data_IF_676735196602
#
_entry.id   IF_676735196602
#
_cell.length_a   1.000
_cell.length_b   1.000
_cell.length_c   1.000
_cell.angle_alpha   90.00
_cell.angle_beta   90.00
_cell.angle_gamma   90.00
#
_symmetry.space_group_name_H-M   'P 1'
#
loop_
_entity.id
_entity.type
_entity.pdbx_description
1 polymer ?
#
# COMPACT_ATOMS: atom_id res chain seq x y z
N UNK A 1 7.30 -25.72 24.06
CA UNK A 1 7.20 -24.45 24.09
C UNK A 1 7.98 -23.87 23.18
N UNK A 2 7.39 -23.67 21.92
CA UNK A 2 8.00 -22.57 20.44
C UNK A 2 8.00 -21.45 21.19
N UNK A 3 9.24 -20.39 21.15
CA UNK A 3 8.42 -19.03 21.29
C UNK A 3 8.42 -18.55 19.95
N UNK A 4 7.23 -17.66 20.09
CA UNK A 4 6.60 -17.09 18.56
C UNK A 4 7.34 -16.01 17.93
N UNK A 5 8.15 -16.46 17.02
CA UNK A 5 9.36 -15.52 16.20
C UNK A 5 8.05 -14.69 15.48
N UNK A 6 7.55 -13.60 16.08
CA UNK A 6 7.12 -12.45 15.69
C UNK A 6 7.85 -11.73 14.62
N UNK A 7 7.34 -12.34 13.24
CA UNK A 7 8.21 -11.56 12.20
C UNK A 7 8.09 -9.88 12.17
N UNK A 8 9.46 -9.05 12.36
CA UNK A 8 9.67 -7.64 12.45
C UNK A 8 8.52 -7.10 11.68
N UNK A 9 7.67 -6.21 12.00
CA UNK A 9 6.26 -6.05 11.58
C UNK A 9 7.87 -4.20 11.19
N UNK A 10 7.58 -3.83 10.06
CA UNK A 10 7.71 -2.48 9.79
C UNK A 10 8.84 -1.71 9.67
N UNK A 11 10.14 -2.38 8.71
CA UNK A 11 11.00 -1.74 8.02
C UNK A 11 11.72 -2.12 7.18
N UNK A 12 10.31 -1.71 6.32
CA UNK A 12 10.76 -1.74 4.87
C UNK A 12 10.31 -0.28 4.35
N UNK A 13 11.42 0.15 3.46
CA UNK A 13 11.02 1.74 2.46
C UNK A 13 11.22 1.30 1.42
N UNK A 14 9.96 1.56 0.55
CA UNK A 14 10.44 1.54 -0.63
C UNK A 14 10.03 2.77 -1.43
N UNK A 15 10.71 2.83 -2.53
CA UNK A 15 10.97 4.13 -3.55
C UNK A 15 10.52 3.86 -5.00
N UNK A 16 9.79 4.92 -5.54
CA UNK A 16 9.94 4.29 -6.71
C UNK A 16 9.74 5.82 -7.73
N UNK A 17 10.67 6.27 -7.79
CA UNK A 17 10.87 7.55 -8.67
C UNK A 17 10.26 7.42 -10.18
N UNK A 18 9.64 8.27 -10.40
CA UNK A 18 8.79 8.64 -11.58
C UNK A 18 9.22 9.97 -12.12
N UNK A 19 9.06 9.91 -13.43
CA UNK A 19 9.17 11.43 -14.20
C UNK A 19 7.55 12.19 -13.95
N UNK A 20 6.69 11.62 -13.78
CA UNK A 20 5.21 11.97 -13.93
C UNK A 20 4.93 11.35 -12.26
N UNK A 21 4.06 12.16 -11.94
CA UNK A 21 2.91 11.69 -10.58
C UNK A 21 1.92 11.07 -11.57
N UNK A 22 1.95 10.25 -11.78
CA UNK A 22 0.44 9.30 -12.66
C UNK A 22 0.43 8.57 -11.96
N UNK A 23 -1.20 7.58 -12.22
CA UNK A 23 -1.38 6.96 -11.72
C UNK A 23 -0.66 5.39 -12.18
N UNK A 24 -0.04 5.40 -13.35
CA UNK A 24 0.88 3.92 -14.05
C UNK A 24 1.78 3.97 -12.71
N UNK A 25 2.59 5.45 -12.83
CA UNK A 25 3.86 5.58 -11.54
C UNK A 25 3.26 4.90 -10.45
N UNK A 26 1.87 5.18 -9.70
CA UNK A 26 1.54 4.85 -8.26
C UNK A 26 1.81 3.41 -8.68
N UNK A 27 0.81 3.26 -9.42
CA UNK A 27 0.34 1.36 -9.62
C UNK A 27 1.69 0.81 -9.52
N UNK A 28 2.99 1.23 -10.35
CA UNK A 28 4.29 -0.09 -10.82
C UNK A 28 4.68 0.33 -8.88
N UNK A 29 4.55 1.22 -8.01
CA UNK A 29 5.15 1.90 -6.68
C UNK A 29 4.30 0.26 -5.86
N UNK A 30 2.97 0.46 -5.70
CA UNK A 30 2.36 -0.75 -5.27
C UNK A 30 2.78 -2.15 -5.32
N UNK A 31 2.98 -1.85 -6.71
CA UNK A 31 3.21 -3.61 -7.13
C UNK A 31 4.41 -4.10 -6.68
N UNK A 32 5.37 -3.09 -7.08
CA UNK A 32 6.95 -3.31 -6.31
C UNK A 32 6.46 -3.53 -4.60
N UNK A 33 6.00 -2.59 -4.00
CA UNK A 33 6.22 -2.70 -2.50
C UNK A 33 5.07 -4.02 -2.15
N UNK A 34 4.31 -4.39 -2.47
CA UNK A 34 3.77 -5.54 -2.19
C UNK A 34 4.33 -6.67 -2.68
N UNK A 35 5.24 -7.11 -3.24
CA UNK A 35 5.88 -7.83 -3.95
C UNK A 35 6.63 -8.31 -3.23
N UNK A 36 6.93 -7.13 -2.60
CA UNK A 36 8.57 -7.21 -1.34
C UNK A 36 8.10 -7.45 -0.37
N UNK A 37 6.88 -6.70 0.28
CA UNK A 37 6.34 -6.66 1.73
C UNK A 37 5.30 -7.51 2.07
N UNK A 38 4.95 -8.58 0.98
CA UNK A 38 3.01 -9.10 0.71
C UNK A 38 2.03 -7.93 0.60
N UNK A 39 1.28 -8.16 0.56
CA UNK A 39 -0.32 -7.46 0.28
C UNK A 39 -0.97 -7.30 1.43
N UNK A 40 -0.66 -5.85 1.98
CA UNK A 40 -1.31 -5.38 3.33
C UNK A 40 -3.04 -5.57 3.26
N UNK A 41 -3.55 -5.68 4.80
CA UNK A 41 -4.91 -5.43 4.74
C UNK A 41 -5.24 -4.33 4.39
N UNK A 42 -4.60 -3.26 5.32
CA UNK A 42 -4.96 -1.78 5.06
C UNK A 42 -3.58 -1.04 4.06
N UNK A 43 -3.85 0.24 3.69
CA UNK A 43 -3.13 1.05 3.33
C UNK A 43 -3.41 2.48 3.32
N UNK A 44 -2.90 3.14 3.84
CA UNK A 44 -2.97 4.46 4.73
C UNK A 44 -2.32 5.34 3.59
N UNK A 45 -3.01 6.49 2.48
CA UNK A 45 -2.64 7.27 1.52
C UNK A 45 -2.89 8.84 1.67
N UNK A 46 -2.08 10.11 0.89
CA UNK A 46 -2.36 10.81 1.17
C UNK A 46 -3.79 11.18 -0.26
N UNK A 47 -4.46 12.04 -0.42
CA UNK A 47 -5.32 12.75 -0.98
C UNK A 47 -5.22 12.15 -2.46
N UNK A 48 -4.12 12.16 -2.90
CA UNK A 48 -3.75 12.23 -4.29
C UNK A 48 -4.59 11.04 -5.25
N UNK A 49 -4.80 12.03 -6.46
CA UNK A 49 -5.95 11.10 -7.20
C UNK A 49 -4.95 10.00 -7.53
N UNK A 50 -3.66 9.81 -8.21
CA UNK A 50 -3.10 9.02 -8.72
C UNK A 50 -2.87 7.90 -7.88
N UNK A 51 -3.03 7.91 -6.68
CA UNK A 51 -2.60 6.39 -5.29
C UNK A 51 -3.95 5.92 -4.86
N UNK A 52 -5.38 6.84 -5.02
CA UNK A 52 -6.29 6.25 -5.54
C UNK A 52 -6.85 5.53 -6.32
N UNK A 53 -6.58 5.85 -7.74
CA UNK A 53 -6.66 5.66 -8.87
C UNK A 53 -6.20 3.76 -8.83
N UNK A 54 -4.42 3.97 -8.52
CA UNK A 54 -3.96 2.58 -8.47
C UNK A 54 -4.38 1.78 -7.24
N UNK A 55 -4.72 2.31 -6.45
CA UNK A 55 -5.24 1.18 -5.02
C UNK A 55 -6.78 0.61 -5.86
N UNK A 56 -7.43 1.25 -6.05
CA UNK A 56 -8.70 0.75 -6.48
C UNK A 56 -8.54 -0.03 -7.95
N UNK A 57 -7.91 0.04 -8.67
CA UNK A 57 -7.72 -0.81 -9.85
C UNK A 57 -6.96 -2.13 -9.46
N UNK A 58 -6.42 -1.92 -8.18
CA UNK A 58 -5.71 -3.14 -7.57
C UNK A 58 -6.72 -3.92 -7.21
N UNK A 59 -7.42 -3.19 -6.41
CA UNK A 59 -8.58 -4.14 -5.94
C UNK A 59 -9.86 -4.70 -6.56
N UNK A 60 -9.94 -4.09 -8.25
CA UNK A 60 -10.43 -5.19 -8.95
C UNK A 60 -10.23 -6.68 -9.34
N UNK A 61 -8.68 -6.73 -8.77
CA UNK A 61 -8.30 -7.84 -9.55
C UNK A 61 -8.65 -8.75 -8.14
N UNK A 62 -8.78 -8.24 -6.78
CA UNK A 62 -8.88 -9.21 -5.56
C UNK A 62 -10.72 -10.12 -5.29
N UNK A 63 -10.63 -10.98 -4.74
CA UNK A 63 -12.21 -11.55 -4.01
C UNK A 63 -12.37 -10.37 -3.03
N UNK A 64 -13.11 -10.12 -2.78
CA UNK A 64 -13.89 -8.99 -1.89
C UNK A 64 -13.74 -9.14 -0.47
N UNK A 65 -13.22 -10.50 0.21
CA UNK A 65 -12.53 -10.40 1.38
C UNK A 65 -11.42 -10.30 1.57
N UNK A 66 -10.05 -10.14 0.17
CA UNK A 66 -8.70 -9.92 0.06
C UNK A 66 -8.78 -8.56 -0.25
N UNK A 67 -9.47 -7.42 -0.16
CA UNK A 67 -9.36 -5.97 -0.56
C UNK A 67 -8.75 -5.73 0.14
N UNK A 68 -7.78 -4.86 -0.13
CA UNK A 68 -7.01 -4.14 0.81
C UNK A 68 -7.86 -2.62 0.87
N UNK A 69 -8.13 -2.32 2.22
CA UNK A 69 -8.72 -1.19 2.82
C UNK A 69 -7.95 0.24 2.58
N UNK A 70 -8.84 1.11 1.84
CA UNK A 70 -7.67 2.19 1.61
C UNK A 70 -8.46 3.55 2.30
N UNK A 71 -7.46 3.97 3.16
CA UNK A 71 -7.91 4.69 3.95
C UNK A 71 -6.67 6.37 3.72
N UNK A 72 -7.65 7.22 3.09
CA UNK A 72 -6.92 8.67 2.86
C UNK A 72 -6.58 9.89 4.21
N UNK A 73 -5.72 9.67 4.44
CA UNK A 73 -5.13 11.01 5.48
C UNK A 73 -4.81 11.84 5.36
N UNK A 74 -5.15 13.03 5.34
CA UNK A 74 -4.33 14.34 5.10
C UNK A 74 -2.83 14.78 5.85
N UNK A 75 -2.85 13.93 6.70
CA UNK A 75 -1.43 13.80 7.86
C UNK A 75 -1.15 12.60 7.84
N UNK A 76 -0.09 11.81 7.66
CA UNK A 76 -0.01 10.64 7.97
C UNK A 76 0.54 10.39 9.78
N UNK A 77 0.47 11.80 10.48
CA UNK A 77 0.84 11.12 11.67
C UNK A 77 -0.22 11.33 12.42
N UNK A 78 -1.29 11.43 12.31
CA UNK A 78 -2.63 11.32 12.96
C UNK A 78 -3.40 9.96 13.16
N UNK A 79 -2.81 9.24 12.98
CA UNK A 79 -3.30 7.28 12.74
C UNK A 79 -3.22 7.10 14.78
N UNK A 80 -3.87 7.67 15.25
CA UNK A 80 -4.16 7.02 16.60
C UNK A 80 -4.72 5.40 16.51
#
# INVERSE_FOLDING_TARGET
MRVGHLPWIGQTINIYLSKLRDTTSAKLFFQNAFRSSGVPEKVNIDKSGSNTAALKAMNEGFKSKDKILIRQNKYLNNLV
#
